data_IF_219319382845
#
_entry.id   IF_219319382845
#
_cell.length_a   1.000
_cell.length_b   1.000
_cell.length_c   1.000
_cell.angle_alpha   90.00
_cell.angle_beta   90.00
_cell.angle_gamma   90.00
#
_symmetry.space_group_name_H-M   'P 1'
#
loop_
_entity.id
_entity.type
_entity.pdbx_description
1 polymer ?
#
# COMPACT_ATOMS: atom_id res chain seq x y z
N UNK A 1 -51.16 -13.88 1.71
CA UNK A 1 -50.76 -14.51 0.34
C UNK A 1 -49.14 -14.98 0.22
N UNK A 2 -48.66 -16.42 1.29
CA UNK A 2 -47.54 -16.42 1.76
C UNK A 2 -46.73 -17.48 0.29
N UNK A 3 -45.65 -17.45 0.80
CA UNK A 3 -44.48 -18.56 0.13
C UNK A 3 -43.67 -17.73 -1.34
N UNK A 4 -42.10 -18.09 -1.39
CA UNK A 4 -41.31 -19.06 -0.92
C UNK A 4 -40.23 -18.96 -1.00
N UNK A 5 -39.76 -19.67 0.51
CA UNK A 5 -38.36 -20.03 0.85
C UNK A 5 -38.08 -21.28 0.25
N UNK A 6 -36.98 -21.43 -0.76
CA UNK A 6 -35.91 -22.42 -1.16
C UNK A 6 -34.51 -22.43 -2.06
N UNK A 7 -33.71 -22.39 -1.73
CA UNK A 7 -33.33 -23.57 -1.34
C UNK A 7 -31.74 -23.88 -1.00
N UNK A 8 -31.64 -24.04 -0.07
CA UNK A 8 -30.17 -24.65 0.87
C UNK A 8 -30.01 -25.79 1.30
N UNK A 9 -29.46 -26.87 0.91
CA UNK A 9 -28.85 -28.24 1.43
C UNK A 9 -28.32 -29.10 0.06
N UNK A 10 -27.69 -29.80 0.67
CA UNK A 10 -26.96 -31.19 -0.05
C UNK A 10 -26.01 -30.85 -1.09
N UNK A 11 -24.14 -31.25 -0.58
CA UNK A 11 -24.29 -32.93 -0.11
C UNK A 11 -23.33 -32.61 1.16
N UNK A 12 -23.26 -33.34 2.01
CA UNK A 12 -22.53 -33.98 2.64
C UNK A 12 -22.44 -35.44 3.07
N UNK A 13 -20.90 -36.36 2.87
CA UNK A 13 -21.08 -37.35 3.31
C UNK A 13 -21.05 -38.56 2.78
N UNK A 14 -19.26 -39.12 2.22
CA UNK A 14 -18.89 -40.02 2.38
C UNK A 14 -17.55 -40.53 2.81
N UNK A 15 -16.73 -41.11 3.93
CA UNK A 15 -15.51 -41.47 3.89
C UNK A 15 -14.57 -41.06 5.18
N UNK A 16 -15.23 -42.05 6.10
CA UNK A 16 -14.37 -42.18 8.02
C UNK A 16 -13.37 -43.33 7.46
N UNK A 17 -12.12 -42.76 7.66
CA UNK A 17 -11.35 -44.13 8.30
C UNK A 17 -10.54 -43.19 9.50
N UNK A 18 -10.97 -44.16 10.68
CA UNK A 18 -9.49 -43.56 11.81
C UNK A 18 -8.40 -44.28 11.78
N UNK A 19 -7.26 -43.87 12.21
CA UNK A 19 -6.38 -43.88 13.46
C UNK A 19 -5.34 -43.66 14.01
N UNK A 20 -5.56 -44.05 15.37
CA UNK A 20 -4.78 -43.10 16.62
C UNK A 20 -3.61 -42.78 16.32
N UNK A 21 -2.83 -42.02 17.33
CA UNK A 21 -1.49 -41.39 17.38
C UNK A 21 -0.85 -42.60 18.31
N UNK A 22 -0.03 -42.60 18.01
CA UNK A 22 1.84 -42.99 18.87
C UNK A 22 2.83 -42.41 18.45
N UNK A 23 3.56 -41.92 19.67
CA UNK A 23 5.02 -41.51 19.62
C UNK A 23 6.07 -42.38 18.52
N UNK A 24 7.14 -41.81 18.50
CA UNK A 24 7.97 -42.46 18.01
C UNK A 24 9.36 -41.85 16.70
N UNK A 25 10.31 -41.49 17.52
CA UNK A 25 11.91 -41.48 16.74
C UNK A 25 12.20 -42.58 15.89
N UNK A 26 12.63 -41.99 14.38
CA UNK A 26 13.60 -42.78 13.79
C UNK A 26 14.06 -42.10 12.58
N UNK A 27 15.86 -41.68 12.47
CA UNK A 27 16.06 -40.86 11.65
C UNK A 27 16.27 -41.97 10.05
N UNK A 28 16.12 -41.64 9.22
CA UNK A 28 16.94 -42.45 7.57
C UNK A 28 16.60 -41.53 6.69
N UNK A 29 17.91 -41.65 6.93
CA UNK A 29 18.19 -40.89 5.27
C UNK A 29 17.90 -41.96 3.99
N UNK A 30 17.64 -40.96 2.70
CA UNK A 30 17.96 -42.03 1.68
C UNK A 30 19.24 -41.62 0.94
N UNK A 31 20.03 -42.33 0.33
CA UNK A 31 21.25 -42.45 -0.65
C UNK A 31 21.27 -41.68 -2.14
N UNK A 32 22.48 -40.99 -2.17
CA UNK A 32 22.63 -41.07 -3.44
C UNK A 32 22.71 -41.88 -4.51
N UNK A 33 22.43 -42.05 -5.87
CA UNK A 33 22.31 -42.19 -6.85
C UNK A 33 23.58 -41.57 -8.03
N UNK A 34 24.40 -42.68 -8.33
CA UNK A 34 25.31 -42.41 -9.59
C UNK A 34 24.61 -42.12 -10.40
N UNK A 35 25.22 -40.85 -11.59
CA UNK A 35 25.08 -40.66 -12.85
C UNK A 35 26.16 -40.48 -13.24
N UNK A 36 27.20 -41.34 -13.89
CA UNK A 36 28.42 -41.44 -14.85
C UNK A 36 28.55 -39.92 -15.37
N UNK A 37 29.76 -39.35 -15.66
CA UNK A 37 30.87 -39.03 -16.21
C UNK A 37 30.68 -38.82 -17.81
N UNK A 38 30.27 -37.98 -18.82
CA UNK A 38 30.74 -37.98 -20.23
C UNK A 38 31.81 -36.75 -20.33
N UNK A 39 33.38 -36.46 -20.26
CA UNK A 39 33.80 -35.08 -20.64
C UNK A 39 34.68 -35.13 -22.15
N UNK A 40 34.45 -34.09 -22.62
CA UNK A 40 34.78 -33.92 -24.38
C UNK A 40 35.48 -32.47 -24.19
N UNK A 41 36.69 -32.35 -23.79
CA UNK A 41 37.02 -31.51 -24.75
C UNK A 41 38.75 -31.51 -24.94
N UNK A 42 39.51 -30.59 -25.80
CA UNK A 42 39.36 -29.71 -26.66
C UNK A 42 40.08 -30.15 -27.79
N UNK A 43 39.68 -29.30 -29.21
CA UNK A 43 40.84 -29.38 -30.28
C UNK A 43 41.33 -27.86 -30.42
N UNK A 44 42.47 -27.47 -30.64
CA UNK A 44 42.89 -26.43 -30.63
C UNK A 44 43.35 -26.17 -32.33
N UNK A 45 43.77 -25.34 -32.81
CA UNK A 45 44.35 -24.52 -33.76
C UNK A 45 44.08 -23.08 -34.26
N UNK A 46 44.61 -22.28 -34.84
CA UNK A 46 45.45 -21.80 -34.78
C UNK A 46 46.15 -20.38 -35.40
N UNK A 47 46.57 -19.24 -35.12
CA UNK A 47 46.94 -18.28 -35.92
C UNK A 47 46.32 -17.27 -37.27
N UNK A 48 47.06 -15.76 -36.70
CA UNK A 48 47.56 -14.91 -37.95
C UNK A 48 47.03 -14.05 -38.34
N UNK A 49 47.28 -12.49 -38.67
CA UNK A 49 47.22 -11.95 -39.62
C UNK A 49 46.67 -10.27 -39.04
N UNK A 50 46.76 -9.49 -38.76
CA UNK A 50 47.38 -8.09 -39.46
C UNK A 50 46.58 -7.02 -39.61
N UNK A 51 46.51 -6.23 -39.09
CA UNK A 51 46.43 -4.86 -39.51
C UNK A 51 45.24 -4.23 -40.87
N UNK A 52 44.36 -3.27 -40.52
CA UNK A 52 44.27 -2.46 -41.71
C UNK A 52 43.78 -1.42 -40.90
N UNK A 53 43.97 0.17 -41.30
CA UNK A 53 43.27 1.45 -40.74
C UNK A 53 42.46 2.32 -42.09
N UNK A 54 41.76 2.98 -41.58
CA UNK A 54 41.54 4.28 -42.75
C UNK A 54 40.10 4.35 -42.72
N UNK A 55 39.45 5.49 -41.95
CA UNK A 55 38.45 5.97 -43.67
C UNK A 55 36.68 6.25 -42.91
N UNK A 56 36.25 7.23 -41.76
CA UNK A 56 35.84 8.40 -42.51
C UNK A 56 34.16 8.16 -42.41
N UNK A 57 33.40 8.30 -42.12
CA UNK A 57 32.59 9.71 -41.90
C UNK A 57 31.08 8.82 -42.83
N UNK A 58 29.93 10.15 -42.82
CA UNK A 58 28.92 10.39 -41.56
C UNK A 58 27.73 10.02 -42.12
N UNK A 59 26.79 9.87 -41.03
CA UNK A 59 25.20 10.27 -40.95
C UNK A 59 24.46 10.21 -40.11
N UNK A 60 23.92 11.34 -40.07
CA UNK A 60 22.72 12.32 -39.41
C UNK A 60 22.33 12.55 -38.11
N UNK A 61 22.00 13.76 -37.69
CA UNK A 61 21.66 14.44 -37.01
C UNK A 61 20.54 14.75 -37.17
N UNK A 62 19.35 14.12 -36.05
CA UNK A 62 18.06 14.72 -36.36
C UNK A 62 17.33 15.08 -34.98
N UNK A 63 17.72 16.29 -34.78
CA UNK A 63 16.81 16.50 -34.08
C UNK A 63 15.67 16.42 -32.36
N UNK A 64 15.53 16.04 -31.88
CA UNK A 64 14.18 16.07 -30.82
C UNK A 64 13.98 16.92 -30.31
N UNK A 65 12.87 17.70 -30.65
CA UNK A 65 11.89 19.07 -29.95
C UNK A 65 12.01 18.53 -28.88
N UNK A 66 12.84 19.10 -27.54
CA UNK A 66 12.21 19.22 -26.30
C UNK A 66 11.11 20.25 -26.62
N UNK A 67 9.79 19.46 -25.86
CA UNK A 67 8.83 20.64 -25.32
C UNK A 67 8.65 20.27 -23.68
N UNK A 68 9.85 20.76 -22.83
CA UNK A 68 9.42 21.28 -21.45
C UNK A 68 8.98 22.74 -21.20
N UNK A 69 7.67 22.34 -20.47
CA UNK A 69 7.19 23.36 -19.87
C UNK A 69 6.34 23.03 -18.70
N UNK A 70 6.91 23.66 -17.72
CA UNK A 70 6.32 24.07 -16.34
C UNK A 70 5.67 22.94 -14.89
N UNK A 71 7.14 22.77 -14.60
CA UNK A 71 7.07 22.81 -13.04
C UNK A 71 8.02 24.26 -12.85
N UNK A 72 7.36 24.91 -11.46
CA UNK A 72 7.88 26.22 -11.13
C UNK A 72 7.06 27.28 -11.38
N UNK A 73 6.98 27.50 -10.53
CA UNK A 73 7.18 28.02 -8.72
C UNK A 73 5.99 28.84 -8.46
N UNK A 74 4.96 28.89 -7.21
CA UNK A 74 4.96 30.48 -6.41
C UNK A 74 4.80 29.80 -4.71
N UNK A 75 5.96 29.65 -4.21
CA UNK A 75 6.13 29.83 -2.77
C UNK A 75 6.17 31.35 -2.62
N UNK A 76 4.71 31.81 -1.84
CA UNK A 76 4.67 33.04 -1.02
C UNK A 76 4.22 33.24 0.35
N UNK A 77 4.72 33.23 1.84
CA UNK A 77 4.51 33.00 2.58
C UNK A 77 3.81 35.09 2.70
N UNK A 78 2.73 35.44 3.04
CA UNK A 78 2.14 36.73 3.76
C UNK A 78 1.31 35.89 5.09
N UNK A 79 1.63 36.27 6.15
CA UNK A 79 0.83 36.55 6.95
C UNK A 79 -0.30 38.25 6.67
N UNK A 80 -1.68 37.79 7.42
CA UNK A 80 -2.63 38.58 7.09
C UNK A 80 -3.32 38.46 8.51
N UNK A 81 -3.32 39.09 9.24
CA UNK A 81 -4.67 39.14 10.78
C UNK A 81 -5.81 39.97 10.18
N UNK A 82 -6.60 39.49 10.97
CA UNK A 82 -8.12 39.54 11.36
C UNK A 82 -9.13 40.07 10.67
N UNK A 83 -10.04 39.02 10.58
CA UNK A 83 -11.34 39.48 9.71
C UNK A 83 -12.24 38.76 10.77
N UNK A 84 -12.79 39.79 11.61
CA UNK A 84 -14.25 39.01 12.58
C UNK A 84 -15.44 38.46 11.97
N UNK A 85 -15.89 37.56 12.05
CA UNK A 85 -17.52 37.41 11.73
C UNK A 85 -18.23 37.71 12.80
N UNK A 86 -19.21 38.37 12.21
CA UNK A 86 -20.00 39.02 12.98
C UNK A 86 -21.10 38.20 13.47
N UNK A 87 -21.42 38.13 14.62
CA UNK A 87 -22.85 37.44 15.11
C UNK A 87 -23.81 38.08 14.91
N UNK A 88 -24.51 37.04 14.86
CA UNK A 88 -26.20 37.78 14.20
C UNK A 88 -27.06 37.80 15.37
N UNK A 89 -27.60 38.79 15.94
CA UNK A 89 -28.52 38.64 17.12
C UNK A 89 -30.06 38.54 17.00
N UNK A 90 -30.45 37.92 17.87
CA UNK A 90 -31.61 37.00 18.50
C UNK A 90 -32.53 38.24 19.02
N UNK A 91 -33.44 37.85 17.78
CA UNK A 91 -34.49 39.19 18.15
C UNK A 91 -35.89 37.99 18.39
N UNK A 92 -36.54 37.70 19.47
CA UNK A 92 -37.53 37.58 19.70
C UNK A 92 -38.68 38.56 19.76
N UNK A 93 -39.89 38.08 18.88
CA UNK A 93 -41.26 38.72 18.85
C UNK A 93 -42.13 37.82 17.90
N UNK A 94 -42.89 37.44 18.61
CA UNK A 94 -44.31 36.61 18.32
C UNK A 94 -45.06 36.96 17.02
N UNK A 95 -45.65 36.22 16.19
CA UNK A 95 -46.93 36.34 16.02
C UNK A 95 -47.43 34.86 15.62
N UNK A 96 -48.39 34.17 16.13
CA UNK A 96 -49.21 33.09 15.94
C UNK A 96 -49.76 33.73 14.99
N UNK A 97 -49.26 32.84 13.49
CA UNK A 97 -50.66 32.40 13.05
C UNK A 97 -50.87 31.16 12.67
N UNK A 98 -51.30 29.98 13.12
CA UNK A 98 -52.01 28.71 12.97
C UNK A 98 -52.66 28.58 11.63
N UNK A 99 -51.93 28.84 10.47
CA UNK A 99 -52.72 27.91 9.76
C UNK A 99 -52.20 27.35 9.05
N UNK A 100 -53.11 25.83 9.61
CA UNK A 100 -53.16 24.42 9.20
C UNK A 100 -53.36 24.05 7.99
N UNK A 101 -51.69 23.52 6.92
CA UNK A 101 -51.56 23.10 6.07
C UNK A 101 -51.67 22.03 6.08
N UNK A 102 -52.73 20.98 6.21
CA UNK A 102 -52.71 19.30 5.58
C UNK A 102 -52.17 19.62 4.17
N UNK A 103 -50.99 18.83 4.13
CA UNK A 103 -50.71 18.79 2.24
C UNK A 103 -49.34 18.60 1.62
N UNK A 104 -48.25 18.03 3.39
CA UNK A 104 -47.25 17.67 3.05
C UNK A 104 -47.25 16.43 2.20
N UNK A 105 -47.23 16.08 0.89
CA UNK A 105 -47.46 14.31 0.14
C UNK A 105 -45.58 14.13 1.24
N UNK A 106 -45.70 13.25 1.93
CA UNK A 106 -44.90 12.26 2.14
C UNK A 106 -44.08 11.54 1.11
N UNK A 107 -42.93 12.45 0.52
CA UNK A 107 -41.74 11.74 -0.30
C UNK A 107 -41.70 10.55 0.20
N UNK A 108 -41.41 9.67 -0.52
CA UNK A 108 -42.03 8.12 0.07
C UNK A 108 -40.40 8.59 0.55
N UNK A 109 -39.67 7.76 1.65
CA UNK A 109 -38.47 7.52 2.06
C UNK A 109 -37.38 7.14 1.37
N UNK A 110 -37.92 7.01 0.07
CA UNK A 110 -36.61 6.42 -1.13
C UNK A 110 -36.66 7.40 -2.15
N UNK A 111 -37.45 8.22 -2.15
CA UNK A 111 -36.71 9.77 -3.07
C UNK A 111 -35.92 10.59 -2.15
N UNK A 112 -36.55 10.53 -0.97
CA UNK A 112 -35.10 11.28 0.06
C UNK A 112 -34.03 11.19 0.36
N UNK A 113 -34.29 9.43 0.42
CA UNK A 113 -32.62 9.00 0.23
C UNK A 113 -31.94 8.72 -1.11
N UNK A 114 -32.41 8.34 -2.32
CA UNK A 114 -31.88 8.26 -3.69
C UNK A 114 -31.24 9.98 -3.88
N UNK A 115 -31.88 10.60 -3.43
CA UNK A 115 -32.08 12.16 -3.78
C UNK A 115 -30.06 12.60 -2.82
N UNK A 116 -30.63 12.08 -1.80
CA UNK A 116 -29.60 12.70 -0.66
C UNK A 116 -28.08 12.02 -1.26
N UNK A 117 -28.60 10.51 -1.53
CA UNK A 117 -26.89 9.82 -2.38
C UNK A 117 -26.43 10.78 -3.64
N UNK A 118 -27.26 10.98 -4.55
CA UNK A 118 -26.78 11.98 -5.71
C UNK A 118 -25.98 13.32 -5.45
N UNK A 119 -26.51 13.71 -4.14
CA UNK A 119 -25.95 15.33 -3.62
C UNK A 119 -24.72 14.83 -3.02
N UNK A 120 -24.32 13.52 -2.36
CA UNK A 120 -23.21 13.58 -1.97
C UNK A 120 -22.16 13.19 -2.89
N UNK A 121 -22.47 12.47 -4.01
CA UNK A 121 -21.65 12.49 -5.50
C UNK A 121 -21.41 13.90 -5.85
N UNK A 122 -22.24 14.53 -6.18
CA UNK A 122 -22.08 15.63 -6.41
C UNK A 122 -20.94 16.67 -5.83
N UNK A 123 -21.45 16.71 -4.31
CA UNK A 123 -20.39 17.56 -3.53
C UNK A 123 -18.88 16.98 -3.65
N UNK A 124 -18.37 15.89 -3.62
CA UNK A 124 -17.45 15.05 -4.01
C UNK A 124 -16.64 15.28 -5.34
N UNK A 125 -17.33 15.10 -6.24
CA UNK A 125 -16.97 15.88 -7.58
C UNK A 125 -16.88 17.42 -8.03
N UNK A 126 -17.42 18.16 -6.93
CA UNK A 126 -16.99 19.97 -6.73
C UNK A 126 -15.87 19.60 -5.87
N UNK A 127 -15.74 19.20 -4.85
CA UNK A 127 -14.40 19.12 -3.53
C UNK A 127 -13.56 18.75 -4.39
N UNK A 128 -13.40 17.53 -5.39
CA UNK A 128 -12.41 17.20 -6.09
C UNK A 128 -12.24 17.95 -7.34
N UNK A 129 -12.54 18.95 -8.36
CA UNK A 129 -12.29 19.60 -9.37
C UNK A 129 -13.30 20.75 -9.30
N UNK A 130 -13.06 22.00 -8.79
CA UNK A 130 -13.55 23.24 -8.33
C UNK A 130 -13.26 23.69 -9.26
N UNK A 131 -12.81 23.61 -10.19
CA UNK A 131 -13.24 25.04 -11.71
C UNK A 131 -14.14 24.85 -12.17
N UNK A 132 -14.36 25.74 -12.94
CA UNK A 132 -15.57 25.91 -14.18
C UNK A 132 -14.93 26.01 -15.37
N UNK A 133 -14.09 25.18 -15.86
CA UNK A 133 -13.56 25.25 -16.66
C UNK A 133 -14.34 23.64 -17.69
N UNK A 134 -14.27 23.68 -18.81
CA UNK A 134 -14.83 22.32 -19.93
C UNK A 134 -14.12 20.95 -19.42
N UNK A 135 -12.76 21.03 -19.35
CA UNK A 135 -11.60 20.19 -18.39
C UNK A 135 -12.34 19.59 -17.05
N UNK A 136 -12.91 20.44 -15.97
CA UNK A 136 -13.54 20.24 -14.85
C UNK A 136 -14.53 19.67 -14.84
N UNK A 137 -15.46 20.09 -15.86
CA UNK A 137 -17.01 19.90 -15.86
C UNK A 137 -16.78 18.41 -16.43
N UNK A 138 -16.17 18.17 -17.36
CA UNK A 138 -16.29 16.65 -17.95
C UNK A 138 -15.63 15.43 -16.65
N UNK A 139 -14.52 16.35 -16.19
CA UNK A 139 -13.98 15.05 -15.07
C UNK A 139 -15.02 15.21 -14.02
N UNK A 140 -15.91 15.75 -13.49
CA UNK A 140 -17.64 15.87 -12.90
C UNK A 140 -18.07 14.79 -13.23
N UNK A 141 -18.53 15.01 -14.23
CA UNK A 141 -19.60 14.11 -15.01
C UNK A 141 -19.13 12.54 -15.02
N UNK A 142 -18.11 12.31 -15.58
CA UNK A 142 -17.08 11.47 -16.09
C UNK A 142 -17.14 10.58 -14.39
N UNK A 143 -16.73 11.55 -13.48
CA UNK A 143 -17.08 10.65 -12.18
C UNK A 143 -18.34 10.55 -11.54
N UNK A 144 -19.10 11.16 -11.70
CA UNK A 144 -20.78 10.72 -12.00
C UNK A 144 -21.14 9.72 -12.50
N UNK A 145 -20.79 9.82 -13.47
CA UNK A 145 -21.26 8.50 -14.38
C UNK A 145 -20.51 7.04 -14.01
N UNK A 146 -19.16 7.24 -13.50
CA UNK A 146 -18.73 5.70 -12.66
C UNK A 146 -18.94 5.16 -11.26
N UNK A 147 -19.87 6.75 -10.92
CA UNK A 147 -19.95 6.45 -9.49
C UNK A 147 -21.24 6.17 -9.74
N UNK A 148 -22.23 5.84 -10.52
CA UNK A 148 -23.30 4.98 -10.71
C UNK A 148 -22.98 3.41 -10.99
N UNK A 149 -21.76 3.15 -11.75
CA UNK A 149 -21.44 1.62 -11.87
C UNK A 149 -21.30 1.20 -10.95
N UNK A 150 -20.68 2.22 -9.73
CA UNK A 150 -20.25 1.16 -8.82
C UNK A 150 -21.10 1.75 -7.19
N UNK A 151 -22.16 2.32 -7.15
CA UNK A 151 -22.90 3.21 -6.38
C UNK A 151 -23.16 2.89 -5.26
N UNK A 152 -23.43 1.82 -4.55
CA UNK A 152 -23.40 1.35 -3.03
C UNK A 152 -21.99 1.12 -2.48
N UNK A 153 -20.67 1.12 -3.13
CA UNK A 153 -19.48 1.49 -2.96
C UNK A 153 -19.12 2.54 -2.93
N UNK A 154 -19.32 3.27 -3.64
CA UNK A 154 -19.22 4.95 -3.73
C UNK A 154 -19.79 5.81 -2.68
N UNK A 155 -21.60 5.13 -2.50
CA UNK A 155 -22.16 5.52 -1.54
C UNK A 155 -21.31 5.47 0.18
N UNK A 156 -20.93 4.31 0.03
CA UNK A 156 -20.34 3.88 1.69
C UNK A 156 -18.84 4.92 1.54
N UNK A 157 -18.33 4.28 1.00
CA UNK A 157 -16.78 5.52 1.02
C UNK A 157 -17.34 6.62 0.86
N UNK A 158 -18.04 7.60 0.32
CA UNK A 158 -17.42 8.63 0.08
C UNK A 158 -18.84 9.43 1.89
N UNK A 159 -19.72 8.48 2.00
CA UNK A 159 -20.45 8.79 3.82
C UNK A 159 -19.20 8.89 4.77
N UNK A 160 -18.27 7.66 4.17
CA UNK A 160 -16.76 7.49 5.41
C UNK A 160 -15.60 8.53 5.53
N UNK A 161 -15.35 8.74 4.08
CA UNK A 161 -14.73 9.99 3.90
C UNK A 161 -15.49 11.37 4.55
N UNK A 162 -16.68 11.63 4.54
CA UNK A 162 -16.90 12.80 5.77
C UNK A 162 -16.66 12.86 6.90
N UNK A 163 -15.97 11.80 7.80
CA UNK A 163 -15.65 11.69 9.15
C UNK A 163 -14.65 11.05 9.64
N UNK A 164 -13.72 11.68 10.92
CA UNK A 164 -12.55 12.00 10.56
C UNK A 164 -12.16 10.25 10.66
N UNK A 165 -10.80 9.71 11.12
CA UNK A 165 -9.87 10.55 10.22
C UNK A 165 -9.71 10.38 8.63
N UNK A 166 -10.95 9.64 7.83
CA UNK A 166 -10.67 9.40 6.62
C UNK A 166 -11.04 11.04 5.80
N UNK A 167 -11.76 11.97 7.02
CA UNK A 167 -11.88 13.33 6.03
C UNK A 167 -10.41 14.13 6.44
N UNK A 168 -9.23 13.75 7.08
CA UNK A 168 -8.34 14.46 7.44
C UNK A 168 -7.52 13.91 6.20
N UNK A 169 -7.68 12.61 5.78
CA UNK A 169 -6.78 12.01 4.72
C UNK A 169 -7.21 12.53 3.09
N UNK A 170 -8.66 12.95 3.06
CA UNK A 170 -9.21 13.30 2.04
C UNK A 170 -8.77 14.91 1.98
N UNK A 171 -8.51 15.73 3.10
CA UNK A 171 -8.41 17.12 2.69
C UNK A 171 -6.75 17.10 2.26
N UNK A 172 -5.80 15.95 2.66
CA UNK A 172 -4.95 16.36 2.19
C UNK A 172 -4.72 15.48 0.60
N UNK A 173 -5.14 14.37 -0.01
CA UNK A 173 -5.48 14.19 -1.06
C UNK A 173 -6.59 13.97 -1.23
N UNK A 174 -7.45 14.41 -2.01
CA UNK A 174 -8.45 14.89 -2.66
C UNK A 174 -9.13 13.76 -4.05
N UNK A 175 -7.91 13.05 -4.30
CA UNK A 175 -8.22 12.25 -5.18
C UNK A 175 -8.41 10.78 -4.24
N UNK A 176 -8.81 10.64 -2.92
CA UNK A 176 -8.87 9.50 -2.97
C UNK A 176 -10.62 9.53 -2.43
N UNK A 177 -10.75 10.65 -3.00
CA UNK A 177 -13.06 10.14 -3.65
C UNK A 177 -13.12 9.39 -4.52
N UNK A 178 -12.19 9.32 -5.51
CA UNK A 178 -11.79 8.95 -6.77
C UNK A 178 -11.79 7.18 -6.67
N UNK A 179 -11.24 6.61 -5.24
CA UNK A 179 -11.03 5.40 -5.19
C UNK A 179 -11.49 3.90 -5.28
N UNK A 180 -13.13 4.26 -5.33
CA UNK A 180 -14.22 3.27 -6.02
C UNK A 180 -13.86 3.47 -7.12
N UNK A 181 -13.69 4.16 -8.45
CA UNK A 181 -13.52 4.25 -9.12
C UNK A 181 -12.08 3.98 -10.67
N UNK A 182 -11.27 3.13 -9.34
CA UNK A 182 -10.31 3.02 -10.28
C UNK A 182 -9.66 1.57 -9.06
N UNK A 183 -8.68 1.15 -10.59
CA UNK A 183 -7.81 -0.10 -9.51
C UNK A 183 -6.52 0.04 -8.10
N UNK A 184 -7.62 -0.40 -7.34
CA UNK A 184 -6.71 -0.36 -5.65
C UNK A 184 -6.24 -1.25 -4.85
N UNK A 185 -5.17 -1.61 -4.73
CA UNK A 185 -4.02 -2.76 -4.18
C UNK A 185 -4.15 -3.75 -4.76
N UNK A 186 -5.13 -4.50 -5.83
CA UNK A 186 -4.84 -5.38 -6.73
C UNK A 186 -5.91 -5.15 -7.61
N UNK A 187 -5.13 -5.39 -9.17
CA UNK A 187 -6.12 -5.27 -10.02
C UNK A 187 -7.64 -5.81 -10.49
N UNK A 188 -7.40 -6.91 -9.84
CA UNK A 188 -8.75 -8.24 -9.90
C UNK A 188 -9.97 -7.57 -8.34
N UNK A 189 -9.67 -6.76 -7.65
CA UNK A 189 -10.63 -6.09 -7.06
C UNK A 189 -11.76 -5.84 -7.23
N UNK A 190 -12.87 -6.24 -7.14
CA UNK A 190 -14.07 -5.88 -7.35
C UNK A 190 -14.36 -4.22 -6.42
N UNK A 191 -15.74 -3.22 -7.06
CA UNK A 191 -15.87 -1.99 -6.31
C UNK A 191 -15.82 -2.48 -4.85
N UNK A 192 -16.31 -3.70 -4.43
CA UNK A 192 -16.45 -3.83 -2.97
C UNK A 192 -15.46 -4.55 -2.45
N UNK A 193 -14.94 -5.47 -2.82
CA UNK A 193 -13.64 -5.93 -2.40
C UNK A 193 -12.52 -4.41 -2.29
N UNK A 194 -12.43 -3.57 -2.93
CA UNK A 194 -11.62 -2.58 -2.90
C UNK A 194 -12.30 -1.35 -1.57
N UNK A 195 -13.64 -1.21 -1.60
CA UNK A 195 -14.37 -1.03 -0.69
C UNK A 195 -13.99 -1.80 1.07
N UNK A 196 -14.23 -2.76 1.24
CA UNK A 196 -13.68 -3.94 2.17
C UNK A 196 -12.47 -3.27 2.38
N UNK A 197 -11.52 -3.66 1.44
CA UNK A 197 -10.25 -3.50 2.21
C UNK A 197 -9.57 -1.96 2.32
N UNK A 198 -9.83 -0.87 2.33
CA UNK A 198 -10.25 0.06 2.22
C UNK A 198 -10.05 0.36 3.31
N UNK A 199 -11.93 0.48 4.09
CA UNK A 199 -12.51 0.25 5.30
C UNK A 199 -11.60 -0.54 6.35
N UNK A 200 -11.02 -1.56 5.83
CA UNK A 200 -10.31 -2.56 6.73
C UNK A 200 -8.86 -2.27 7.54
N UNK A 201 -8.46 -1.24 6.51
CA UNK A 201 -7.19 -0.56 6.81
C UNK A 201 -7.48 0.53 7.93
N UNK A 202 -8.35 1.01 7.76
CA UNK A 202 -8.63 2.25 8.15
C UNK A 202 -9.31 1.71 9.64
N UNK A 203 -9.96 0.96 9.65
CA UNK A 203 -10.86 -0.03 10.81
C UNK A 203 -9.40 -0.13 12.05
N UNK A 204 -8.43 -1.34 11.25
CA UNK A 204 -7.87 -2.14 12.04
C UNK A 204 -6.68 -0.80 12.42
N UNK A 205 -6.35 -0.18 11.79
CA UNK A 205 -5.13 1.22 12.00
C UNK A 205 -5.81 1.98 13.86
N UNK A 206 -6.94 1.93 12.99
CA UNK A 206 -7.60 3.04 14.11
C UNK A 206 -7.72 2.29 15.86
N UNK A 207 -7.89 1.09 15.64
CA UNK A 207 -8.39 0.09 16.50
C UNK A 207 -7.34 -0.17 17.54
N UNK A 208 -6.08 -0.72 16.52
CA UNK A 208 -4.51 -1.23 17.46
C UNK A 208 -2.96 -0.37 17.24
N UNK A 209 -3.49 1.23 16.71
CA UNK A 209 -2.45 1.96 16.40
C UNK A 209 -3.09 3.61 16.26
N UNK A 210 -4.32 4.25 17.09
CA UNK A 210 -4.92 5.51 16.68
C UNK A 210 -4.40 6.18 17.06
N UNK A 211 -2.90 6.07 17.56
CA UNK A 211 -2.04 7.38 17.57
C UNK A 211 -1.35 7.77 16.24
N UNK A 212 -0.72 6.66 15.86
CA UNK A 212 -0.01 6.74 14.55
C UNK A 212 -0.89 6.96 13.51
N UNK A 213 -2.33 6.08 13.63
CA UNK A 213 -3.23 6.76 12.37
C UNK A 213 -3.60 8.23 12.54
N UNK A 214 -3.73 9.21 13.49
CA UNK A 214 -4.25 9.95 13.47
C UNK A 214 -3.14 11.17 13.40
N UNK A 215 -1.84 10.80 13.40
CA UNK A 215 -0.76 11.62 13.32
C UNK A 215 -0.35 11.57 11.92
N UNK A 216 -0.22 10.20 11.10
CA UNK A 216 -0.44 10.05 9.41
C UNK A 216 -1.75 10.56 8.61
N UNK A 217 -2.80 10.76 9.49
CA UNK A 217 -3.82 11.46 8.94
C UNK A 217 -3.59 12.99 8.88
N UNK A 218 -2.86 13.56 10.02
CA UNK A 218 -2.59 15.20 9.72
C UNK A 218 -1.78 15.39 8.97
N UNK A 219 -0.69 14.94 10.01
CA UNK A 219 0.73 15.38 9.55
C UNK A 219 1.29 14.51 7.98
N UNK A 220 0.67 13.73 7.65
CA UNK A 220 1.03 12.76 6.61
C UNK A 220 2.45 11.87 7.04
N UNK A 221 2.70 11.99 8.16
CA UNK A 221 4.13 11.07 8.17
C UNK A 221 4.50 11.33 9.78
N UNK A 222 5.05 9.77 10.31
CA UNK A 222 5.31 9.10 11.60
C UNK A 222 6.74 8.61 11.56
N UNK A 223 7.85 9.14 12.16
CA UNK A 223 9.36 8.11 12.34
C UNK A 223 8.56 7.20 13.20
N UNK A 224 8.99 5.82 12.69
CA UNK A 224 8.99 4.99 13.88
C UNK A 224 10.52 3.61 14.23
N UNK A 225 11.55 4.40 13.52
CA UNK A 225 12.88 3.92 13.59
C UNK A 225 13.58 4.54 12.83
N UNK A 226 15.38 4.48 13.51
CA UNK A 226 16.20 4.85 12.61
C UNK A 226 17.25 4.09 12.81
N UNK A 227 18.62 3.96 12.17
CA UNK A 227 19.87 3.51 11.96
C UNK A 227 20.89 4.30 11.35
N UNK A 228 22.20 3.73 12.08
CA UNK A 228 23.62 4.52 11.29
C UNK A 228 24.31 3.35 10.99
N UNK A 229 25.52 3.60 9.36
CA UNK A 229 25.86 2.69 9.44
C UNK A 229 26.95 4.19 8.77
N UNK A 230 28.28 3.47 9.53
CA UNK A 230 29.61 4.32 9.58
C UNK A 230 28.70 5.89 9.95
N UNK A 231 29.23 6.83 9.15
CA UNK A 231 28.55 8.58 9.27
C UNK A 231 27.49 8.51 9.00
N UNK A 232 26.91 7.59 7.90
CA UNK A 232 25.48 7.87 7.58
C UNK A 232 24.31 7.22 8.45
N UNK A 233 23.12 8.26 8.47
CA UNK A 233 21.92 7.96 9.01
C UNK A 233 20.99 7.74 8.36
N UNK A 234 20.19 7.03 8.65
CA UNK A 234 19.06 6.69 7.69
C UNK A 234 17.95 6.80 8.79
N UNK A 235 16.34 7.03 8.31
CA UNK A 235 15.32 7.21 8.58
C UNK A 235 14.09 6.36 8.38
N UNK A 236 13.08 5.98 9.42
CA UNK A 236 12.02 4.83 8.87
C UNK A 236 10.79 5.21 9.31
N UNK A 237 10.04 5.80 8.70
CA UNK A 237 8.72 6.77 8.52
C UNK A 237 7.61 5.78 7.82
N UNK A 238 6.58 5.65 8.74
CA UNK A 238 5.21 5.70 8.01
C UNK A 238 4.48 6.89 7.56
N UNK A 239 4.21 6.75 6.27
CA UNK A 239 3.64 7.73 5.60
C UNK A 239 2.47 7.34 4.87
N UNK A 240 1.72 9.03 4.75
CA UNK A 240 0.79 8.47 3.54
C UNK A 240 1.23 9.92 2.12
N UNK A 241 1.36 9.34 0.94
CA UNK A 241 1.94 9.28 0.28
C UNK A 241 0.77 9.80 -0.93
N UNK A 242 0.80 10.58 -1.78
CA UNK A 242 -0.07 11.01 -3.05
C UNK A 242 0.18 9.96 -4.16
N UNK A 243 1.31 9.65 -4.20
CA UNK A 243 2.13 8.85 -5.63
C UNK A 243 1.47 7.95 -5.31
N UNK A 244 0.91 7.26 -4.31
CA UNK A 244 1.24 5.72 -4.09
C UNK A 244 -0.53 5.53 -3.56
N UNK A 245 -1.19 6.40 -3.56
CA UNK A 245 -2.39 6.19 -2.73
C UNK A 245 -3.53 4.94 -4.00
N UNK A 246 -2.75 4.58 -5.21
CA UNK A 246 -3.62 3.28 -5.57
C UNK A 246 -2.67 1.67 -5.37
N UNK A 247 -1.87 2.07 -4.48
CA UNK A 247 -1.20 0.77 -4.24
C UNK A 247 -1.26 0.18 -2.91
N UNK A 248 -1.36 1.50 -1.91
CA UNK A 248 -2.52 1.14 -0.68
C UNK A 248 -1.92 2.64 0.04
N UNK A 249 -2.69 2.38 1.10
CA UNK A 249 -2.56 3.26 1.86
C UNK A 249 -1.55 4.51 3.00
N UNK A 250 -1.07 3.45 3.41
CA UNK A 250 0.29 3.66 3.86
C UNK A 250 1.32 3.23 3.42
N UNK A 251 2.71 3.97 3.53
CA UNK A 251 3.83 3.47 3.06
C UNK A 251 5.35 3.35 3.90
N UNK A 252 5.86 2.33 3.68
CA UNK A 252 6.95 2.48 5.00
C UNK A 252 8.03 3.27 3.80
N UNK A 253 8.59 3.87 4.57
CA UNK A 253 10.07 4.93 3.45
C UNK A 253 11.06 4.89 5.00
N UNK A 254 12.61 4.57 3.79
CA UNK A 254 13.85 4.31 4.38
C UNK A 254 13.97 5.83 3.69
N UNK A 255 14.72 6.70 4.51
CA UNK A 255 15.10 8.05 4.04
C UNK A 255 16.26 8.36 4.71
N UNK A 256 17.39 9.17 3.41
CA UNK A 256 18.86 9.65 4.09
C UNK A 256 18.58 11.09 5.12
N UNK A 257 19.46 11.47 5.48
CA UNK A 257 19.69 12.67 6.43
C UNK A 257 18.97 13.90 5.82
N UNK A 258 18.82 14.00 4.38
CA UNK A 258 18.74 14.99 3.98
C UNK A 258 16.96 14.60 3.23
N UNK A 259 16.21 13.92 4.21
CA UNK A 259 14.99 13.48 3.84
C UNK A 259 14.63 13.06 2.10
N UNK A 260 15.56 12.58 1.70
CA UNK A 260 15.47 11.66 0.31
C UNK A 260 14.94 10.26 0.64
N UNK A 261 14.14 10.09 -0.17
CA UNK A 261 13.32 8.54 -0.41
C UNK A 261 14.39 8.08 -1.20
N UNK A 262 14.72 6.68 -0.29
CA UNK A 262 15.71 5.49 -0.90
C UNK A 262 14.83 4.61 -1.56
N UNK A 263 13.91 4.18 -0.87
CA UNK A 263 13.20 2.91 -1.07
C UNK A 263 11.55 3.43 -0.37
N UNK A 264 11.11 2.59 -0.69
CA UNK A 264 9.60 2.28 -0.06
C UNK A 264 8.73 1.22 -0.10
N UNK A 265 7.88 0.97 0.36
CA UNK A 265 6.96 -0.56 0.82
C UNK A 265 5.43 0.76 0.99
N UNK A 266 4.79 -0.05 -0.07
CA UNK A 266 3.37 0.72 -0.33
C UNK A 266 2.63 -0.68 0.44
N UNK A 267 1.52 -0.28 1.09
CA UNK A 267 0.57 -1.12 1.90
C UNK A 267 -0.68 -0.72 2.37
N UNK A 268 -1.54 -2.06 2.55
CA UNK A 268 -2.84 -1.44 3.31
C UNK A 268 -2.81 -2.75 3.74
N UNK A 269 -3.70 -2.61 5.36
CA UNK A 269 -4.12 -4.00 5.85
C UNK A 269 -5.47 -4.06 5.46
N UNK A 270 -5.57 -5.57 5.27
CA UNK A 270 -7.27 -6.41 5.04
C UNK A 270 -7.41 -7.71 5.03
N UNK A 271 -8.62 -7.78 5.14
CA UNK A 271 -9.07 -9.47 5.79
C UNK A 271 -9.38 -9.89 4.19
N UNK A 272 -8.17 -10.35 3.42
CA UNK A 272 -8.08 -10.93 2.26
C UNK A 272 -8.72 -12.84 3.06
N UNK A 273 -9.61 -12.91 2.01
CA UNK A 273 -10.37 -14.35 1.93
C UNK A 273 -9.47 -15.55 2.37
N UNK A 274 -9.70 -16.38 2.80
CA UNK A 274 -9.13 -17.93 3.00
C UNK A 274 -9.92 -18.59 4.62
N UNK A 275 -9.55 -20.06 4.92
CA UNK A 275 -9.74 -20.58 5.72
C UNK A 275 -10.19 -20.19 7.34
N UNK A 276 -9.32 -19.04 7.63
CA UNK A 276 -8.51 -18.37 9.06
C UNK A 276 -9.27 -16.72 8.35
N UNK A 277 -9.68 -16.32 9.40
CA UNK A 277 -10.00 -14.60 8.90
C UNK A 277 -9.07 -14.31 9.99
N UNK A 278 -8.17 -13.75 9.69
CA UNK A 278 -6.97 -12.79 10.17
C UNK A 278 -6.79 -11.78 9.18
N UNK A 279 -6.31 -10.05 9.50
CA UNK A 279 -5.94 -9.86 8.84
C UNK A 279 -4.41 -9.57 8.18
N UNK A 280 -4.22 -9.23 7.02
CA UNK A 280 -2.99 -9.08 6.05
C UNK A 280 -2.35 -7.91 5.69
N UNK A 281 -1.20 -7.84 6.06
CA UNK A 281 -0.40 -6.36 5.58
C UNK A 281 -0.49 -6.74 3.78
N UNK A 282 -0.80 -6.27 3.16
CA UNK A 282 -1.11 -6.78 1.50
C UNK A 282 0.03 -5.08 1.12
N UNK A 283 1.11 -5.83 0.40
CA UNK A 283 2.05 -4.92 -0.31
C UNK A 283 1.33 -4.42 -1.76
N UNK A 284 1.10 -3.80 -2.07
CA UNK A 284 0.59 -3.17 -3.66
C UNK A 284 2.48 -2.90 -3.93
N UNK A 285 3.15 -2.00 -3.69
CA UNK A 285 4.07 -1.74 -4.23
C UNK A 285 5.60 -1.59 -3.47
N UNK A 286 7.04 -1.67 -4.25
CA UNK A 286 8.02 -1.23 -3.61
C UNK A 286 8.43 -1.21 -4.86
N UNK A 287 9.24 0.63 -4.15
CA UNK A 287 9.73 1.59 -5.02
C UNK A 287 11.61 2.14 -4.59
N UNK A 288 12.23 2.30 -5.48
CA UNK A 288 13.39 3.05 -5.42
C UNK A 288 12.89 4.50 -5.25
N UNK A 289 13.91 4.92 -5.29
CA UNK A 289 14.10 6.53 -5.25
C UNK A 289 13.42 7.48 -6.38
N UNK A 290 13.07 8.16 -5.97
CA UNK A 290 12.63 9.40 -7.03
C UNK A 290 13.09 9.45 -8.76
N UNK A 291 13.11 9.45 -9.14
CA UNK A 291 13.63 9.78 -11.14
C UNK A 291 15.18 10.12 -11.02
N UNK A 292 15.24 11.19 -10.17
CA UNK A 292 16.74 11.89 -10.28
C UNK A 292 17.99 11.27 -10.57
N UNK A 293 17.88 10.29 -9.65
CA UNK A 293 19.44 9.16 -9.13
C UNK A 293 19.09 7.82 -9.86
N UNK A 294 20.61 7.30 -10.38
CA UNK A 294 20.97 6.07 -11.17
C UNK A 294 20.43 4.94 -10.05
N UNK A 295 19.11 4.72 -9.97
CA UNK A 295 18.78 3.89 -8.47
C UNK A 295 19.57 2.29 -8.17
N UNK A 296 20.38 1.80 -9.56
CA UNK A 296 20.69 0.37 -9.32
C UNK A 296 21.88 0.64 -9.00
N UNK A 297 22.97 1.89 -9.12
CA UNK A 297 24.03 1.87 -8.78
C UNK A 297 23.62 2.48 -7.43
N UNK A 298 23.14 3.34 -6.74
CA UNK A 298 22.54 3.62 -5.72
C UNK A 298 22.75 2.29 -4.80
N UNK A 299 21.37 1.76 -5.53
CA UNK A 299 21.36 0.38 -4.56
C UNK A 299 22.09 -0.57 -4.52
N UNK A 300 23.46 -0.72 -5.33
CA UNK A 300 24.54 -1.61 -5.44
C UNK A 300 25.21 -0.95 -4.41
N UNK A 301 25.58 -0.24 -4.41
CA UNK A 301 26.61 0.84 -3.36
C UNK A 301 26.08 0.50 -2.12
N UNK A 302 24.55 0.69 -1.47
CA UNK A 302 23.91 0.85 -0.42
C UNK A 302 23.98 -0.81 0.37
N UNK A 303 24.05 -1.46 -0.75
CA UNK A 303 23.89 -3.33 -0.73
C UNK A 303 25.16 -3.07 0.49
N UNK A 304 26.20 -3.07 -0.25
CA UNK A 304 27.35 -3.10 0.05
C UNK A 304 27.94 -2.63 1.32
N UNK A 305 26.91 -1.42 1.72
CA UNK A 305 27.55 -0.48 2.60
C UNK A 305 26.14 -1.21 4.05
N UNK A 306 25.13 -1.46 3.79
CA UNK A 306 24.50 -2.00 4.91
C UNK A 306 24.56 -3.61 4.72
N UNK A 307 25.83 -3.83 5.01
CA UNK A 307 26.51 -5.30 5.34
C UNK A 307 25.87 -6.30 3.85
N UNK A 308 25.74 -5.86 3.26
CA UNK A 308 24.88 -6.92 1.99
C UNK A 308 23.44 -7.19 2.12
N UNK A 309 22.29 -5.94 2.59
CA UNK A 309 21.27 -5.86 2.74
C UNK A 309 21.07 -5.07 1.67
N UNK A 310 20.00 -5.47 0.54
CA UNK A 310 19.73 -4.89 -0.46
C UNK A 310 18.50 -4.19 0.20
N UNK A 311 18.69 -2.81 -0.57
CA UNK A 311 17.42 -1.77 0.11
C UNK A 311 15.87 -2.77 0.05
N UNK A 312 15.53 -3.08 -0.95
CA UNK A 312 13.85 -3.47 -1.35
C UNK A 312 13.58 -4.76 -0.57
N UNK A 313 14.54 -5.56 -0.53
CA UNK A 313 14.30 -6.73 0.67
C UNK A 313 14.45 -6.13 1.97
N UNK A 314 14.96 -5.36 2.41
CA UNK A 314 14.76 -4.36 3.46
C UNK A 314 13.71 -3.98 4.01
N UNK A 315 12.94 -2.92 3.33
CA UNK A 315 12.00 -2.55 3.83
C UNK A 315 10.71 -3.67 3.39
N UNK A 316 10.67 -4.35 2.81
CA UNK A 316 10.06 -5.60 2.99
C UNK A 316 9.86 -6.18 4.62
N UNK A 317 11.03 -6.82 4.81
CA UNK A 317 11.14 -6.77 6.08
C UNK A 317 10.92 -6.16 6.83
N UNK A 318 11.17 -4.69 6.77
CA UNK A 318 10.61 -3.91 7.72
C UNK A 318 9.01 -3.78 8.23
N UNK A 319 8.88 -3.66 6.75
CA UNK A 319 6.68 -4.22 6.97
C UNK A 319 6.39 -4.96 7.50
N UNK A 320 7.15 -6.46 7.18
CA UNK A 320 6.70 -7.58 7.84
C UNK A 320 6.91 -7.45 9.55
N UNK A 321 7.66 -6.59 9.75
CA UNK A 321 7.54 -6.46 11.41
C UNK A 321 6.94 -5.58 11.49
N UNK A 322 6.20 -4.12 10.92
CA UNK A 322 5.12 -3.79 11.04
C UNK A 322 4.09 -4.60 11.20
N UNK A 323 4.10 -5.44 10.62
CA UNK A 323 2.93 -6.34 10.64
C UNK A 323 2.79 -7.30 11.45
N UNK A 324 3.81 -7.69 11.79
CA UNK A 324 3.99 -8.76 13.25
C UNK A 324 3.77 -7.87 14.50
N UNK A 325 3.83 -6.49 14.80
CA UNK A 325 3.24 -5.39 15.47
C UNK A 325 2.32 -5.14 15.88
N UNK A 326 1.67 -4.76 14.96
CA UNK A 326 0.24 -4.93 14.72
C UNK A 326 -0.87 -6.05 14.53
N UNK A 327 0.00 -7.04 14.71
CA UNK A 327 -1.23 -8.77 14.80
C UNK A 327 -1.36 -8.64 13.82
N UNK A 328 -1.33 -8.92 12.23
CA UNK A 328 -1.52 -9.22 11.20
C UNK A 328 -1.36 -10.57 10.66
N UNK A 329 -1.78 -11.04 10.37
CA UNK A 329 -1.94 -12.80 10.14
C UNK A 329 -0.56 -13.34 9.19
N UNK A 330 -0.09 -12.37 8.46
CA UNK A 330 0.87 -12.44 7.27
C UNK A 330 1.27 -11.43 6.70
N UNK A 331 2.12 -11.53 5.86
CA UNK A 331 2.19 -9.92 4.70
C UNK A 331 2.49 -10.93 3.26
N UNK A 332 1.63 -10.16 2.59
CA UNK A 332 1.68 -10.56 1.11
C UNK A 332 2.01 -9.73 0.48
N UNK A 333 2.93 -10.05 -1.13
CA UNK A 333 2.96 -8.70 -2.21
C UNK A 333 2.52 -9.23 -3.09
N UNK A 334 2.30 -8.34 -4.06
CA UNK A 334 0.80 -8.37 -5.23
C UNK A 334 1.90 -9.05 -5.76
N UNK A 335 1.21 -9.62 -6.86
CA UNK A 335 2.63 -10.10 -8.30
C UNK A 335 2.10 -9.02 -9.43
N UNK A 336 3.71 -9.51 -10.40
CA UNK A 336 3.23 -8.90 -11.51
C UNK A 336 2.24 -8.01 -12.09
N UNK A 337 1.12 -9.41 -12.32
CA UNK A 337 0.27 -9.67 -12.60
C UNK A 337 -0.93 -9.50 -12.30
N UNK A 338 -1.56 -9.36 -11.16
CA UNK A 338 -2.38 -8.51 -10.35
C UNK A 338 -2.17 -7.52 -9.98
N UNK A 339 -0.76 -6.44 -10.74
CA UNK A 339 -0.13 -5.24 -10.01
C UNK A 339 -0.84 -4.23 -10.41
N UNK A 340 -2.06 -3.04 -9.71
CA UNK A 340 -2.95 -1.86 -10.25
C UNK A 340 -2.67 -1.89 -12.40
N UNK A 341 -1.31 -1.44 -12.28
CA UNK A 341 -0.92 -0.62 -13.62
C UNK A 341 -1.24 -2.39 -14.78
N UNK A 342 -1.17 -3.44 -14.47
CA UNK A 342 -1.39 -4.55 -15.55
C UNK A 342 -2.86 -4.33 -15.86
N UNK A 343 -3.83 -3.45 -15.47
CA UNK A 343 -5.21 -3.34 -15.74
C UNK A 343 -5.62 -2.72 -17.11
N UNK A 344 -6.29 -3.24 -17.83
CA UNK A 344 -6.67 -2.50 -18.93
C UNK A 344 -6.60 -1.24 -19.03
N UNK A 345 -7.38 -0.42 -18.60
CA UNK A 345 -7.42 0.96 -18.05
C UNK A 345 -6.03 1.73 -18.13
N UNK A 346 -4.92 0.90 -17.87
CA UNK A 346 -3.64 1.19 -17.96
C UNK A 346 -2.79 0.66 -18.82
N UNK A 347 -3.00 0.09 -19.91
CA UNK A 347 -1.88 -0.45 -20.26
C UNK A 347 -1.95 0.78 -21.97
N UNK A 348 -2.89 1.01 -22.03
CA UNK A 348 -2.56 1.80 -22.98
C UNK A 348 -1.59 3.38 -22.44
N UNK A 349 -1.33 3.03 -21.94
CA UNK A 349 -0.54 4.62 -21.07
C UNK A 349 1.19 3.37 -21.13
N UNK A 350 1.96 4.16 -21.53
CA UNK A 350 3.68 3.79 -21.57
C UNK A 350 4.19 3.54 -20.19
N UNK A 351 2.88 3.58 -18.90
CA UNK A 351 3.58 2.76 -17.44
C UNK A 351 3.48 1.18 -17.28
N UNK A 352 3.98 0.55 -17.98
CA UNK A 352 4.49 -0.93 -17.86
C UNK A 352 5.20 -0.57 -16.45
N UNK A 353 4.73 -1.81 -15.59
CA UNK A 353 5.34 -2.12 -14.42
C UNK A 353 7.23 -2.52 -14.52
N UNK A 354 7.48 -1.74 -14.55
CA UNK A 354 9.32 -1.92 -15.15
C UNK A 354 9.89 -3.49 -13.59
N UNK A 355 9.31 -3.31 -12.91
CA UNK A 355 9.40 -3.90 -11.39
C UNK A 355 9.29 -5.27 -11.07
N UNK A 356 10.45 -6.19 -10.89
CA UNK A 356 10.06 -7.82 -11.03
C UNK A 356 9.67 -8.19 -9.90
N UNK A 357 8.12 -8.43 -9.66
CA UNK A 357 7.76 -8.36 -8.36
C UNK A 357 7.71 -10.14 -7.99
N UNK A 358 7.64 -10.42 -9.08
CA UNK A 358 7.79 -12.06 -8.87
C UNK A 358 8.86 -12.72 -8.35
N UNK A 359 9.71 -12.32 -8.69
CA UNK A 359 11.59 -12.21 -8.39
C UNK A 359 12.04 -11.87 -6.54
N UNK A 360 11.32 -10.75 -6.85
CA UNK A 360 11.67 -9.79 -5.26
C UNK A 360 10.81 -10.76 -4.62
N UNK A 361 9.79 -11.24 -4.47
CA UNK A 361 8.58 -12.41 -3.49
C UNK A 361 9.19 -13.17 -3.29
N UNK A 362 10.06 -14.13 -4.22
CA UNK A 362 10.98 -14.84 -4.38
C UNK A 362 11.96 -14.47 -3.06
N UNK A 363 12.67 -13.88 -3.40
CA UNK A 363 14.13 -13.72 -2.77
C UNK A 363 14.00 -13.27 -1.42
N UNK A 364 12.69 -12.31 -0.82
CA UNK A 364 11.97 -12.38 0.39
C UNK A 364 11.58 -13.76 1.44
N UNK A 365 11.93 -15.08 0.20
CA UNK A 365 11.11 -16.20 0.94
C UNK A 365 9.19 -16.15 1.11
N UNK A 366 9.07 -15.78 -0.51
CA UNK A 366 7.73 -16.34 -0.86
C UNK A 366 7.37 -17.79 -0.89
N UNK A 367 6.35 -18.16 0.40
CA UNK A 367 6.14 -19.52 0.65
C UNK A 367 4.98 -20.74 -0.55
N UNK A 368 4.35 -19.68 -1.01
CA UNK A 368 3.04 -20.00 -1.65
C UNK A 368 2.51 -18.84 -2.95
N UNK A 369 1.26 -19.06 -3.81
CA UNK A 369 0.51 -18.17 -4.68
C UNK A 369 -0.41 -18.35 -4.04
N UNK A 370 -1.48 -17.06 -3.84
CA UNK A 370 -2.74 -17.45 -3.94
C UNK A 370 -3.78 -16.54 -4.63
N UNK A 371 -4.66 -16.23 -5.40
CA UNK A 371 -5.34 -15.07 -5.81
C UNK A 371 -4.44 -13.74 -6.55
N UNK A 372 -3.12 -13.88 -7.02
CA UNK A 372 -2.17 -13.17 -7.65
C UNK A 372 -1.28 -12.41 -6.47
N UNK A 373 -1.69 -13.00 -5.29
CA UNK A 373 -0.41 -12.86 -4.33
C UNK A 373 0.64 -13.32 -3.64
N UNK A 374 1.58 -13.23 -3.62
CA UNK A 374 2.46 -14.20 -2.96
C UNK A 374 2.31 -13.93 -1.48
N UNK A 375 2.79 -15.22 -0.72
CA UNK A 375 2.57 -15.11 0.73
C UNK A 375 4.06 -15.19 1.21
N UNK A 376 4.32 -14.02 2.11
CA UNK A 376 5.78 -14.05 2.52
C UNK A 376 5.54 -14.95 3.75
N UNK A 377 6.90 -15.99 4.10
CA UNK A 377 7.38 -16.52 5.40
C UNK A 377 7.18 -15.72 6.37
N UNK A 378 7.08 -15.73 7.32
CA UNK A 378 7.29 -14.58 8.83
C UNK A 378 8.68 -14.99 8.60
N UNK A 379 9.17 -13.62 9.22
CA UNK A 379 10.58 -13.24 9.29
C UNK A 379 11.54 -13.85 9.97
N UNK A 380 10.76 -14.39 10.95
CA UNK A 380 11.85 -15.72 12.10
C UNK A 380 12.06 -16.54 11.03
N UNK A 381 11.40 -17.53 10.24
CA UNK A 381 11.84 -18.43 9.78
C UNK A 381 12.46 -18.29 8.55
N UNK A 382 12.45 -17.11 7.88
CA UNK A 382 13.18 -17.14 6.67
C UNK A 382 14.97 -16.16 6.91
N UNK A 383 14.78 -16.36 8.74
CA UNK A 383 15.92 -15.84 8.81
C UNK A 383 16.61 -17.17 9.56
N UNK A 384 16.04 -18.12 9.98
CA UNK A 384 16.38 -19.41 10.48
C UNK A 384 17.13 -19.85 9.29
N UNK A 385 16.44 -20.15 8.14
CA UNK A 385 16.87 -20.82 7.21
C UNK A 385 18.40 -20.11 6.30
N UNK A 386 18.07 -18.69 6.97
CA UNK A 386 19.73 -17.99 5.69
C UNK A 386 20.35 -17.64 6.97
N UNK A 387 20.50 -18.08 8.20
CA UNK A 387 21.07 -17.38 8.83
C UNK A 387 21.64 -18.53 10.12
N UNK A 388 21.32 -19.90 9.91
CA UNK A 388 21.98 -20.99 10.90
C UNK A 388 23.20 -20.54 11.35
N UNK A 389 23.79 -20.73 12.69
CA UNK A 389 25.41 -21.00 13.17
C UNK A 389 25.50 -19.15 13.63
N UNK A 390 26.01 -19.23 14.27
CA UNK A 390 26.95 -18.00 15.27
C UNK A 390 28.03 -17.79 14.69
N UNK A 391 28.41 -19.03 13.88
CA UNK A 391 29.81 -18.74 13.42
C UNK A 391 30.27 -18.02 11.98
N UNK A 392 29.20 -16.95 11.53
CA UNK A 392 29.18 -16.32 10.56
C UNK A 392 30.06 -15.10 10.92
N UNK A 393 31.16 -14.81 9.57
CA UNK A 393 31.77 -13.43 9.42
C UNK A 393 31.25 -12.51 10.28
N UNK A 394 31.82 -11.40 10.42
CA UNK A 394 31.43 -10.06 11.10
C UNK A 394 30.29 -9.22 10.42
N UNK A 395 30.68 -9.41 8.92
CA UNK A 395 29.64 -9.02 8.26
C UNK A 395 28.10 -9.82 8.37
N UNK A 396 27.94 -10.15 8.57
CA UNK A 396 26.44 -11.35 8.76
C UNK A 396 26.10 -11.00 10.26
N UNK A 397 27.28 -11.17 11.29
CA UNK A 397 26.55 -10.12 12.75
C UNK A 397 26.33 -8.98 12.66
N UNK A 398 27.07 -8.21 11.83
CA UNK A 398 26.82 -6.50 11.86
C UNK A 398 25.08 -6.46 11.13
N UNK A 399 25.18 -7.32 9.87
CA UNK A 399 23.57 -7.51 9.40
C UNK A 399 22.28 -7.97 10.18
N UNK A 400 22.26 -9.12 11.10
CA UNK A 400 21.80 -9.68 11.80
C UNK A 400 21.47 -8.08 12.91
N UNK A 401 22.24 -7.98 13.70
CA UNK A 401 22.20 -7.12 14.83
C UNK A 401 21.11 -5.53 14.35
N UNK A 402 21.50 -4.96 13.10
CA UNK A 402 21.14 -4.14 12.28
C UNK A 402 19.37 -4.26 12.08
N UNK A 403 19.11 -5.81 12.07
CA UNK A 403 18.06 -6.40 11.28
C UNK A 403 17.38 -6.36 12.78
N UNK A 404 17.71 -6.75 13.49
CA UNK A 404 16.97 -6.81 15.09
C UNK A 404 17.04 -5.58 16.13
N UNK A 405 17.50 -4.61 15.81
CA UNK A 405 17.81 -3.09 16.68
C UNK A 405 16.42 -2.92 15.25
N UNK A 406 16.43 -2.81 14.43
CA UNK A 406 15.76 -2.44 13.69
C UNK A 406 14.16 -3.09 13.81
N UNK A 407 13.86 -4.07 14.12
CA UNK A 407 12.43 -4.65 14.53
C UNK A 407 12.10 -4.82 16.00
N UNK A 408 12.74 -4.21 16.87
CA UNK A 408 12.60 -4.08 18.02
C UNK A 408 12.14 -2.27 18.35
N UNK A 409 12.92 -1.38 17.73
CA UNK A 409 12.44 0.01 17.68
C UNK A 409 11.27 0.01 16.87
N UNK A 410 10.73 -0.53 15.84
CA UNK A 410 9.68 -0.63 15.43
C UNK A 410 8.80 -1.54 16.04
N UNK A 411 8.56 -2.43 16.76
CA UNK A 411 7.79 -2.59 17.70
C UNK A 411 7.83 -2.02 18.72
N UNK A 412 8.74 -0.96 19.77
CA UNK A 412 8.66 -0.07 20.56
C UNK A 412 7.81 0.90 19.72
N UNK A 413 7.97 1.53 18.85
CA UNK A 413 6.97 2.32 17.80
C UNK A 413 5.80 2.25 18.04
N UNK A 414 5.20 0.87 17.23
CA UNK A 414 3.67 0.75 17.36
C UNK A 414 3.42 0.41 18.68
N UNK A 415 3.92 -0.39 19.38
CA UNK A 415 3.95 -0.67 20.52
C UNK A 415 3.16 0.85 21.97
N UNK A 416 4.21 1.70 21.62
CA UNK A 416 3.75 2.93 22.57
C UNK A 416 2.72 3.99 21.65
N UNK A 417 1.92 3.65 20.49
CA UNK A 417 0.76 4.17 19.81
C UNK A 417 -0.21 3.43 20.57
N UNK A 418 -0.41 2.19 20.82
CA UNK A 418 -1.36 1.19 21.48
C UNK A 418 -2.14 1.92 22.90
N UNK A 419 -1.04 2.43 23.98
CA UNK A 419 -1.63 2.65 25.34
C UNK A 419 -2.30 3.58 25.93
N UNK A 420 -2.97 4.57 25.02
CA UNK A 420 -3.87 5.42 25.27
C UNK A 420 -5.26 5.56 25.47
N UNK A 421 -5.52 3.61 25.43
CA UNK A 421 -7.01 3.21 26.01
C UNK A 421 -6.57 3.07 27.25
N UNK A 422 -5.57 3.08 28.14
CA UNK A 422 -5.49 3.23 29.78
C UNK A 422 -4.96 3.89 30.37
N UNK A 423 -5.08 5.32 29.40
CA UNK A 423 -4.58 6.56 30.63
C UNK A 423 -5.94 6.95 30.85
N UNK A 424 -6.64 7.20 29.85
CA UNK A 424 -8.13 7.86 29.38
C UNK A 424 -9.32 6.75 30.61
N UNK A 425 -9.11 5.58 31.02
CA UNK A 425 -9.38 5.02 32.26
C UNK A 425 -9.14 5.35 33.62
N UNK A 426 -7.60 5.67 33.64
CA UNK A 426 -7.19 6.11 34.91
C UNK A 426 -7.45 7.52 35.72
N UNK A 427 -8.00 8.34 34.52
CA UNK A 427 -8.06 9.62 34.67
C UNK A 427 -9.55 10.06 35.24
N UNK A 428 -10.41 9.05 35.30
CA UNK A 428 -12.10 9.02 35.37
C UNK A 428 -12.53 7.88 36.78
N UNK A 429 -11.26 7.09 37.32
CA UNK A 429 -11.27 6.06 38.72
C UNK A 429 -11.09 7.09 39.79
#
# INVERSE_FOLDING_TARGET
>A
MAWDESFRADCFNSGEQRYSAVHGQQAMVPRCVHIRTAQTAPATAGRAGSTHSIADAPHIMRHARQNSTNAQAFRHGRAIRGASIPSVEIAKGSAVTTVSNEGARARSPWFARTTASFAVIQQAAHALYPGTSVFHRWRRMRLWLRSLMSWRSTQVWLKRCAISPLHDLVQRHPTALERMHRPFLHTGFSPRERLTASLDHHALTQQRVPQLAARIAAVGSAPIASFGVGAERWHVSLESIEQFQKEGDWTLCIRDARDQRIVSCTFSLAYLGGKVRRPRLCIGSVQGPDSSVNGRELFRALTKRWYGLRPKVLVIYLAQCVAAALDAGGTFIVSKQAHIYANWRYCLRKRRVAADYDRLSIECGALARWNGWFVLAPPARYLAERESDGTGNATRRKRYALRSALAVQIRRSVEASKTHRLCALRVVA
#
